data_IF_631896968889
#
_entry.id   IF_631896968889
#
_cell.length_a   1.000
_cell.length_b   1.000
_cell.length_c   1.000
_cell.angle_alpha   90.00
_cell.angle_beta   90.00
_cell.angle_gamma   90.00
#
_symmetry.space_group_name_H-M   'P 1'
#
loop_
_entity.id
_entity.type
_entity.pdbx_description
1 polymer ?
#
# COMPACT_ATOMS: atom_id res chain seq x y z
N UNK A 1 14.42 -53.09 -4.81
CA UNK A 1 15.28 -54.19 -4.54
C UNK A 1 17.03 -53.93 -5.07
N UNK A 2 17.69 -54.01 -3.73
CA UNK A 2 18.98 -53.66 -3.39
C UNK A 2 20.11 -54.43 -4.65
N UNK A 3 19.53 -55.35 -4.92
CA UNK A 3 20.48 -55.80 -6.11
C UNK A 3 20.20 -55.88 -7.70
N UNK A 4 19.02 -55.00 -8.34
CA UNK A 4 18.58 -54.82 -9.48
C UNK A 4 19.52 -53.53 -9.41
N UNK A 5 20.89 -53.57 -10.24
CA UNK A 5 21.63 -52.46 -10.81
C UNK A 5 20.92 -51.34 -11.57
N UNK A 6 20.10 -51.62 -12.61
CA UNK A 6 18.72 -50.41 -12.93
C UNK A 6 18.51 -49.61 -12.19
N UNK A 7 18.34 -49.80 -10.86
CA UNK A 7 17.72 -48.86 -9.61
C UNK A 7 18.52 -48.21 -9.01
N UNK A 8 19.54 -48.67 -8.84
CA UNK A 8 20.77 -47.72 -8.51
C UNK A 8 20.60 -46.29 -8.26
N UNK A 9 20.45 -45.55 -7.54
CA UNK A 9 20.64 -43.87 -7.55
C UNK A 9 21.87 -43.45 -8.01
N UNK A 10 22.61 -42.87 -8.62
CA UNK A 10 23.94 -42.59 -9.18
C UNK A 10 24.00 -40.78 -8.58
N UNK A 11 24.99 -39.86 -8.61
CA UNK A 11 25.05 -38.44 -7.97
C UNK A 11 25.74 -38.37 -9.50
N UNK A 12 24.82 -37.75 -9.97
CA UNK A 12 25.36 -36.56 -11.38
C UNK A 12 26.10 -34.83 -10.98
N UNK A 13 26.87 -34.79 -11.60
CA UNK A 13 27.39 -33.26 -11.06
C UNK A 13 27.67 -32.80 -12.62
N UNK A 14 26.94 -31.58 -13.09
CA UNK A 14 26.99 -31.04 -14.13
C UNK A 14 27.43 -29.75 -13.69
N UNK A 15 29.27 -29.65 -14.59
CA UNK A 15 29.58 -28.54 -13.48
C UNK A 15 30.79 -27.92 -15.19
N UNK A 16 30.22 -26.21 -15.07
CA UNK A 16 30.89 -25.57 -16.11
C UNK A 16 32.07 -24.80 -15.24
N UNK A 17 33.13 -25.69 -16.04
CA UNK A 17 34.60 -24.76 -15.24
C UNK A 17 35.21 -24.18 -16.81
N UNK A 18 36.25 -22.78 -16.50
CA UNK A 18 37.51 -22.74 -17.31
C UNK A 18 38.59 -23.14 -17.20
N UNK A 19 38.74 -24.45 -17.67
CA UNK A 19 40.58 -24.61 -17.50
C UNK A 19 40.83 -25.20 -19.30
N UNK A 20 42.33 -24.74 -19.19
CA UNK A 20 43.17 -25.12 -19.92
C UNK A 20 43.87 -26.11 -20.30
N UNK A 21 42.68 -27.03 -20.96
CA UNK A 21 42.82 -28.64 -21.28
C UNK A 21 43.89 -29.12 -22.19
N UNK A 22 44.25 -28.52 -23.48
CA UNK A 22 45.15 -28.60 -24.36
C UNK A 22 46.69 -28.04 -24.42
N UNK A 23 46.59 -27.18 -23.22
CA UNK A 23 47.98 -26.64 -23.09
C UNK A 23 48.14 -25.67 -24.00
N UNK A 24 47.31 -25.04 -24.53
CA UNK A 24 47.96 -23.66 -25.12
C UNK A 24 47.59 -22.40 -24.54
N UNK A 25 47.48 -22.42 -22.96
CA UNK A 25 47.70 -21.29 -22.39
C UNK A 25 46.35 -20.09 -22.39
N UNK A 26 45.38 -21.10 -23.08
CA UNK A 26 43.87 -19.95 -23.10
C UNK A 26 42.86 -20.95 -22.12
N UNK A 27 41.98 -20.56 -21.28
CA UNK A 27 41.16 -21.18 -20.40
C UNK A 27 39.56 -20.86 -21.78
N UNK A 28 39.64 -22.31 -22.03
CA UNK A 28 37.97 -22.55 -22.68
C UNK A 28 36.86 -22.64 -21.49
N UNK A 29 36.18 -22.51 -21.81
CA UNK A 29 34.68 -22.75 -21.11
C UNK A 29 34.23 -24.23 -20.95
N UNK A 30 34.31 -25.31 -20.58
CA UNK A 30 33.75 -26.64 -20.59
C UNK A 30 32.40 -27.27 -20.05
N UNK A 31 31.47 -28.11 -20.31
CA UNK A 31 30.90 -29.09 -19.33
C UNK A 31 31.61 -30.13 -19.32
N UNK A 32 31.45 -30.16 -17.76
CA UNK A 32 31.83 -31.29 -17.27
C UNK A 32 31.00 -31.99 -16.45
N UNK A 33 30.79 -33.54 -16.95
CA UNK A 33 29.57 -34.27 -16.66
C UNK A 33 30.63 -34.98 -15.86
N UNK A 34 30.12 -34.93 -14.41
CA UNK A 34 30.78 -35.93 -13.16
C UNK A 34 30.17 -36.86 -12.77
N UNK A 35 30.38 -38.48 -12.73
CA UNK A 35 29.40 -39.23 -12.52
C UNK A 35 30.20 -40.60 -11.19
N UNK A 36 29.64 -40.36 -10.18
CA UNK A 36 30.29 -40.57 -8.95
C UNK A 36 31.79 -39.97 -8.68
N UNK A 37 32.59 -40.61 -9.11
CA UNK A 37 34.12 -40.28 -9.23
C UNK A 37 35.15 -39.76 -10.45
N UNK A 38 34.27 -40.63 -11.43
CA UNK A 38 34.58 -40.59 -13.00
C UNK A 38 34.18 -39.25 -13.67
N UNK A 39 35.03 -38.95 -14.56
CA UNK A 39 34.00 -37.46 -15.84
C UNK A 39 33.83 -38.50 -16.67
N UNK A 40 32.33 -38.73 -17.22
CA UNK A 40 31.57 -39.42 -17.96
C UNK A 40 31.93 -38.48 -19.31
N UNK A 41 31.81 -37.22 -19.64
CA UNK A 41 31.72 -36.33 -20.90
C UNK A 41 32.60 -35.46 -20.06
N UNK A 42 33.11 -34.73 -20.90
CA UNK A 42 33.96 -33.51 -21.30
C UNK A 42 33.78 -32.70 -22.91
N UNK A 43 32.81 -31.07 -22.47
CA UNK A 43 32.08 -31.01 -24.27
C UNK A 43 33.01 -29.61 -23.52
N UNK A 44 33.31 -28.74 -24.51
CA UNK A 44 33.51 -27.67 -24.73
C UNK A 44 32.32 -27.04 -24.92
N UNK A 45 31.68 -25.23 -24.43
CA UNK A 45 30.88 -25.01 -24.79
C UNK A 45 31.07 -23.41 -24.49
N UNK A 46 30.38 -22.41 -25.19
CA UNK A 46 31.25 -21.12 -25.55
C UNK A 46 30.26 -20.45 -24.33
N UNK A 47 28.92 -20.45 -23.84
CA UNK A 47 28.47 -20.39 -22.75
C UNK A 47 27.97 -21.07 -21.30
N UNK A 48 27.75 -20.59 -20.10
CA UNK A 48 27.41 -21.18 -19.14
C UNK A 48 26.24 -21.76 -19.05
N UNK A 49 25.23 -23.19 -19.20
CA UNK A 49 23.78 -23.46 -19.17
C UNK A 49 23.07 -22.70 -17.89
N UNK A 50 23.96 -22.83 -16.96
CA UNK A 50 23.16 -21.90 -15.56
C UNK A 50 22.87 -20.68 -15.38
N UNK A 51 21.90 -20.12 -15.20
CA UNK A 51 21.19 -18.84 -15.05
C UNK A 51 20.96 -18.64 -13.64
N UNK A 52 21.06 -18.08 -12.41
CA UNK A 52 20.83 -17.83 -11.12
C UNK A 52 20.08 -16.50 -10.92
N UNK A 53 18.86 -16.65 -10.23
CA UNK A 53 18.46 -15.48 -9.91
C UNK A 53 18.31 -15.68 -8.07
N UNK A 54 18.65 -14.82 -7.37
CA UNK A 54 18.73 -14.17 -5.98
C UNK A 54 17.44 -13.36 -6.04
N UNK A 55 16.47 -13.18 -5.16
CA UNK A 55 15.66 -12.03 -4.47
C UNK A 55 16.43 -10.55 -3.42
N UNK A 56 17.31 -10.82 -2.78
CA UNK A 56 18.34 -10.62 -2.33
C UNK A 56 19.79 -10.72 -2.09
N UNK A 57 20.42 -9.98 -2.73
CA UNK A 57 21.92 -10.05 -3.21
C UNK A 57 22.77 -9.82 -2.47
N UNK A 58 24.06 -10.65 -1.58
CA UNK A 58 24.93 -10.20 -0.95
C UNK A 58 26.29 -10.25 -1.37
N UNK A 59 27.05 -8.97 -1.55
CA UNK A 59 28.21 -8.68 -1.93
C UNK A 59 29.13 -10.39 -1.72
N UNK A 60 29.74 -10.71 -2.79
CA UNK A 60 31.07 -11.76 -2.40
C UNK A 60 30.26 -13.04 -2.00
N UNK A 61 28.67 -13.11 -2.10
CA UNK A 61 28.05 -14.41 -2.13
C UNK A 61 27.11 -14.80 -3.50
N UNK A 62 27.38 -16.05 -3.96
CA UNK A 62 26.87 -16.14 -5.31
C UNK A 62 25.00 -16.90 -4.76
N UNK A 63 24.95 -17.07 -3.46
CA UNK A 63 23.54 -17.65 -2.78
C UNK A 63 23.55 -16.18 -2.07
N UNK A 64 21.85 -15.73 -2.73
CA UNK A 64 21.43 -14.13 -1.56
C UNK A 64 21.26 -14.66 0.02
N UNK A 65 20.25 -13.82 0.41
CA UNK A 65 20.19 -14.14 1.80
C UNK A 65 18.13 -14.58 1.25
N UNK A 66 17.58 -15.67 1.71
CA UNK A 66 16.23 -15.63 1.67
C UNK A 66 15.47 -15.19 2.59
N UNK A 67 13.59 -15.12 2.08
CA UNK A 67 13.05 -14.38 2.69
C UNK A 67 12.66 -15.06 4.19
N UNK A 68 13.21 -16.44 4.17
CA UNK A 68 12.64 -17.37 5.51
C UNK A 68 13.80 -16.61 6.16
N UNK A 69 15.65 -16.52 6.17
CA UNK A 69 16.20 -16.23 6.57
C UNK A 69 16.10 -14.67 7.52
N UNK A 70 15.54 -14.06 7.02
CA UNK A 70 15.03 -12.54 7.27
C UNK A 70 13.62 -12.86 8.54
N UNK A 71 13.14 -13.96 8.80
CA UNK A 71 12.01 -14.03 9.62
C UNK A 71 11.92 -15.20 10.50
N UNK A 72 13.29 -16.14 10.39
CA UNK A 72 13.16 -17.37 10.71
C UNK A 72 12.87 -17.16 12.75
N UNK A 73 13.66 -15.79 13.07
CA UNK A 73 13.69 -15.65 14.26
C UNK A 73 12.03 -15.50 14.99
N UNK A 74 11.76 -14.30 13.73
CA UNK A 74 9.93 -14.20 14.10
C UNK A 74 9.28 -15.26 14.49
N UNK A 75 9.43 -16.12 13.58
CA UNK A 75 8.65 -17.24 13.38
C UNK A 75 8.81 -18.10 14.53
N UNK A 76 9.97 -18.24 14.84
CA UNK A 76 10.60 -19.09 16.16
C UNK A 76 9.69 -18.44 17.34
N UNK A 77 9.96 -17.59 17.55
CA UNK A 77 9.13 -16.40 18.71
C UNK A 77 7.74 -16.27 18.21
N UNK A 78 7.00 -16.44 17.51
CA UNK A 78 5.94 -16.63 17.72
C UNK A 78 5.24 -18.21 17.99
N UNK A 79 5.95 -18.93 17.21
CA UNK A 79 5.48 -20.36 17.88
C UNK A 79 5.92 -20.80 19.41
N UNK A 80 6.79 -20.16 19.63
CA UNK A 80 7.10 -20.21 21.50
C UNK A 80 6.02 -19.77 21.92
N UNK A 81 5.62 -18.60 21.98
CA UNK A 81 4.41 -17.47 21.95
C UNK A 81 2.92 -18.09 22.27
N UNK A 82 2.34 -18.80 20.62
CA UNK A 82 2.09 -19.50 20.65
C UNK A 82 1.57 -21.03 21.45
N UNK A 83 2.80 -21.91 21.85
CA UNK A 83 3.07 -23.00 22.45
C UNK A 83 2.47 -22.47 24.42
N UNK A 84 3.40 -21.39 24.30
CA UNK A 84 3.59 -20.75 25.81
C UNK A 84 1.73 -20.35 26.13
N UNK A 85 1.24 -19.90 25.26
CA UNK A 85 -0.22 -19.63 25.77
C UNK A 85 -1.27 -20.66 25.65
N UNK A 86 -1.15 -21.58 24.42
CA UNK A 86 -1.91 -22.87 24.36
C UNK A 86 -1.54 -23.81 25.48
N UNK A 87 -0.44 -24.23 26.17
CA UNK A 87 0.01 -24.86 27.25
C UNK A 87 -0.38 -24.10 28.70
N UNK A 88 -0.63 -22.60 28.86
CA UNK A 88 -1.12 -22.21 30.22
C UNK A 88 -2.57 -22.02 29.59
N UNK A 89 -3.19 -22.26 28.72
CA UNK A 89 -4.43 -22.40 28.34
C UNK A 89 -5.23 -24.17 29.01
N UNK A 90 -4.88 -25.04 28.23
CA UNK A 90 -4.31 -26.52 28.82
C UNK A 90 -4.33 -26.81 30.22
N UNK A 91 -3.27 -25.50 31.25
CA UNK A 91 -3.36 -25.88 32.23
C UNK A 91 -4.26 -25.27 33.31
N UNK A 92 -5.02 -23.92 32.27
CA UNK A 92 -6.23 -23.42 33.26
C UNK A 92 -7.58 -24.61 32.80
N UNK A 93 -7.42 -25.14 31.91
CA UNK A 93 -8.66 -26.25 31.62
C UNK A 93 -8.87 -27.50 32.07
N UNK A 94 -7.01 -27.66 32.83
CA UNK A 94 -6.95 -29.01 33.48
C UNK A 94 -5.95 -28.76 34.60
N UNK A 95 -6.68 -27.66 35.01
CA UNK A 95 -6.23 -27.41 36.64
C UNK A 95 -5.90 -28.66 37.95
N UNK A 96 -4.91 -28.11 38.19
CA UNK A 96 -3.99 -29.54 39.68
C UNK A 96 -4.45 -29.03 40.54
N UNK A 97 -5.37 -30.25 41.48
CA UNK A 97 -5.87 -29.69 42.94
C UNK A 97 -4.94 -30.31 43.65
N UNK A 98 -4.84 -29.74 44.48
CA UNK A 98 -3.58 -30.28 46.17
C UNK A 98 -4.84 -30.94 47.04
N UNK A 99 -4.74 -31.89 47.57
CA UNK A 99 -5.61 -32.85 48.28
C UNK A 99 -4.77 -33.25 49.78
N UNK A 100 -5.46 -32.68 50.56
CA UNK A 100 -5.14 -33.65 51.94
C UNK A 100 -5.36 -35.45 52.12
N UNK A 101 -4.24 -35.90 51.63
CA UNK A 101 -4.84 -37.68 51.24
C UNK A 101 -5.22 -38.27 52.97
N UNK A 102 -5.48 -37.89 54.15
CA UNK A 102 -6.17 -38.12 55.11
C UNK A 102 -7.34 -38.08 55.01
N UNK A 103 -7.90 -36.56 54.86
CA UNK A 103 -9.09 -36.67 54.90
C UNK A 103 -9.85 -36.49 53.74
N UNK A 104 -9.48 -36.90 52.01
CA UNK A 104 -9.93 -37.11 51.35
C UNK A 104 -10.16 -38.75 50.71
N UNK A 105 -11.39 -38.60 49.58
CA UNK A 105 -11.29 -40.44 49.03
C UNK A 105 -10.68 -39.99 47.87
N UNK A 106 -9.66 -40.63 47.65
CA UNK A 106 -8.79 -40.72 46.34
C UNK A 106 -8.77 -41.08 45.16
N UNK A 107 -9.82 -42.08 45.33
CA UNK A 107 -10.36 -42.60 44.06
C UNK A 107 -11.34 -41.83 43.61
N UNK A 108 -12.30 -40.96 44.44
CA UNK A 108 -13.34 -40.12 44.03
C UNK A 108 -12.33 -38.56 43.08
N UNK A 109 -10.92 -38.35 43.15
CA UNK A 109 -10.36 -37.59 42.58
C UNK A 109 -9.50 -38.15 41.78
N UNK A 110 -9.38 -39.49 41.63
CA UNK A 110 -8.43 -39.79 40.38
C UNK A 110 -9.28 -40.36 39.09
N UNK A 111 -10.63 -39.88 39.07
CA UNK A 111 -11.63 -40.60 38.17
C UNK A 111 -11.70 -38.70 37.90
N UNK A 112 -11.36 -38.11 36.45
CA UNK A 112 -11.53 -37.07 36.69
C UNK A 112 -13.12 -36.70 35.53
N UNK A 113 -14.13 -37.12 35.59
CA UNK A 113 -15.65 -36.91 35.28
C UNK A 113 -16.25 -35.63 35.40
N UNK A 114 -16.53 -34.53 34.55
CA UNK A 114 -16.99 -33.78 34.55
C UNK A 114 -18.22 -33.47 35.76
N UNK A 115 -18.63 -32.91 36.87
CA UNK A 115 -19.59 -32.71 37.42
C UNK A 115 -19.49 -33.52 38.62
N UNK A 116 -18.60 -34.51 39.19
CA UNK A 116 -18.23 -35.10 39.49
C UNK A 116 -18.05 -35.09 41.13
N UNK A 117 -19.05 -35.55 41.94
CA UNK A 117 -19.02 -35.27 43.65
C UNK A 117 -17.60 -35.83 44.21
N UNK A 118 -17.05 -35.00 44.86
CA UNK A 118 -15.71 -35.93 45.96
C UNK A 118 -15.86 -35.39 47.37
N UNK A 119 -15.98 -36.56 47.93
CA UNK A 119 -16.09 -36.96 49.61
C UNK A 119 -15.20 -36.08 49.89
N UNK A 120 -15.49 -35.65 51.11
CA UNK A 120 -14.35 -35.08 52.37
C UNK A 120 -14.85 -35.15 53.48
N UNK A 121 -13.59 -35.96 54.64
CA UNK A 121 -14.13 -36.14 55.81
C UNK A 121 -13.96 -34.74 56.58
N UNK A 122 -14.60 -33.37 56.12
CA UNK A 122 -14.31 -31.95 57.00
C UNK A 122 -14.62 -31.13 56.02
N UNK A 123 -14.35 -29.67 56.13
CA UNK A 123 -14.73 -28.56 55.08
C UNK A 123 -14.21 -28.76 54.08
N UNK A 124 -14.92 -29.01 53.17
CA UNK A 124 -14.33 -28.85 51.41
C UNK A 124 -13.23 -28.13 51.25
N UNK A 125 -12.87 -26.53 51.46
CA UNK A 125 -12.39 -25.68 51.91
C UNK A 125 -11.13 -25.61 52.17
N UNK A 126 -10.82 -26.90 53.55
CA UNK A 126 -9.60 -27.39 54.09
C UNK A 126 -8.55 -28.24 53.45
N UNK A 127 -9.80 -28.96 52.64
CA UNK A 127 -9.44 -30.85 52.15
C UNK A 127 -8.80 -30.34 50.60
N UNK A 128 -9.44 -29.55 50.28
CA UNK A 128 -9.21 -29.26 48.80
C UNK A 128 -8.80 -27.91 48.52
N UNK A 129 -7.60 -27.87 47.96
CA UNK A 129 -6.92 -26.37 47.59
C UNK A 129 -6.47 -26.70 45.77
N UNK A 130 -7.12 -26.07 45.22
CA UNK A 130 -6.78 -26.18 43.12
C UNK A 130 -5.83 -24.50 43.59
N UNK A 131 -4.80 -25.56 42.59
CA UNK A 131 -3.34 -24.36 42.62
C UNK A 131 -4.02 -23.81 41.60
N UNK A 132 -3.84 -22.63 42.03
CA UNK A 132 -4.17 -21.53 41.22
C UNK A 132 -2.79 -21.48 40.44
N UNK A 133 -2.96 -21.07 39.06
CA UNK A 133 -2.43 -20.90 37.90
C UNK A 133 -2.74 -19.82 37.37
N UNK A 134 -1.67 -18.67 37.27
CA UNK A 134 -2.28 -17.22 36.55
C UNK A 134 -3.11 -17.90 34.99
N UNK A 135 -4.08 -17.31 35.01
CA UNK A 135 -5.47 -17.90 33.93
C UNK A 135 -5.47 -16.90 32.96
N UNK A 136 -4.64 -15.89 32.84
CA UNK A 136 -5.00 -14.94 31.74
C UNK A 136 -3.63 -14.50 30.92
N UNK A 137 -2.62 -15.43 30.81
CA UNK A 137 -1.12 -15.27 30.08
C UNK A 137 -1.63 -15.29 28.78
N UNK A 138 -3.17 -16.02 28.26
CA UNK A 138 -3.35 -15.87 27.09
C UNK A 138 -3.49 -14.47 26.28
N UNK A 139 -4.51 -13.27 26.91
CA UNK A 139 -4.69 -12.02 27.19
C UNK A 139 -3.38 -11.04 26.97
N UNK A 140 -2.76 -11.51 27.77
CA UNK A 140 -1.10 -10.71 27.36
C UNK A 140 -0.27 -11.66 26.24
N UNK A 141 -0.76 -12.56 25.72
CA UNK A 141 -0.07 -13.30 24.66
C UNK A 141 -0.36 -12.75 23.59
N UNK A 142 -1.84 -12.51 23.26
CA UNK A 142 -2.54 -11.83 22.05
C UNK A 142 -1.74 -10.23 21.48
N UNK A 143 -1.65 -9.49 22.14
CA UNK A 143 -1.22 -8.19 21.82
C UNK A 143 0.36 -8.49 21.57
N UNK A 144 0.71 -9.27 22.37
CA UNK A 144 2.33 -9.46 22.03
C UNK A 144 2.77 -10.47 20.44
N UNK A 145 1.88 -11.22 20.09
CA UNK A 145 1.95 -11.43 19.07
C UNK A 145 1.51 -10.70 18.07
N UNK A 146 0.65 -9.59 17.90
CA UNK A 146 0.09 -8.68 17.42
C UNK A 146 0.96 -7.80 17.25
N UNK A 147 2.18 -7.36 18.26
CA UNK A 147 3.01 -7.11 17.81
C UNK A 147 4.49 -7.27 17.28
N UNK A 148 4.79 -8.72 17.61
CA UNK A 148 5.68 -9.83 16.32
C UNK A 148 5.36 -9.51 14.88
N UNK A 149 3.49 -9.36 14.80
CA UNK A 149 3.23 -9.46 13.52
C UNK A 149 3.77 -8.16 12.61
N UNK A 150 3.80 -7.48 13.39
CA UNK A 150 4.28 -5.32 13.22
C UNK A 150 5.64 -5.69 12.58
N UNK A 151 6.78 -6.77 13.33
CA UNK A 151 7.95 -6.66 12.89
C UNK A 151 8.24 -7.69 11.84
N UNK A 152 7.11 -8.39 11.53
CA UNK A 152 7.26 -8.82 10.43
C UNK A 152 6.73 -8.24 9.15
N UNK A 153 5.50 -7.66 9.13
CA UNK A 153 5.47 -6.59 8.34
C UNK A 153 6.46 -5.38 8.13
N UNK A 154 7.21 -5.42 9.19
CA UNK A 154 8.30 -4.10 8.69
C UNK A 154 9.71 -4.35 7.89
N UNK A 155 9.73 -6.35 8.23
CA UNK A 155 10.64 -6.86 7.64
C UNK A 155 10.37 -7.41 5.88
N UNK A 156 9.21 -7.92 5.86
CA UNK A 156 8.80 -8.45 4.69
C UNK A 156 8.31 -7.30 3.25
N UNK A 157 7.50 -6.12 4.39
CA UNK A 157 6.84 -5.02 3.22
C UNK A 157 5.62 -5.51 3.08
N UNK A 158 5.04 -6.59 3.34
CA UNK A 158 3.85 -6.86 3.69
C UNK A 158 3.03 -7.09 4.32
N UNK A 159 2.44 -5.62 4.61
CA UNK A 159 1.47 -5.66 5.75
C UNK A 159 0.07 -5.63 5.57
N UNK A 160 -0.79 -6.22 6.78
CA UNK A 160 -2.19 -6.41 6.29
C UNK A 160 -2.93 -5.74 5.48
N UNK A 161 -2.60 -4.35 5.51
CA UNK A 161 -3.09 -3.22 5.38
C UNK A 161 -2.68 -3.52 3.44
N UNK A 162 -1.70 -3.92 2.94
CA UNK A 162 -1.29 -4.18 1.54
C UNK A 162 -2.13 -5.25 0.58
N UNK A 163 -2.48 -6.43 1.65
CA UNK A 163 -3.13 -7.14 1.17
C UNK A 163 -5.00 -7.24 0.93
N UNK A 164 -5.22 -6.11 1.60
CA UNK A 164 -6.67 -6.44 1.93
C UNK A 164 -7.28 -4.62 2.68
N UNK A 165 -7.91 -4.06 1.63
CA UNK A 165 -8.92 -2.82 2.25
C UNK A 165 -9.07 -2.91 3.56
N UNK A 166 -8.86 -3.41 5.28
CA UNK A 166 -9.17 -3.35 5.69
C UNK A 166 -9.89 -1.75 6.36
N UNK A 167 -11.25 -1.96 6.62
CA UNK A 167 -12.14 -0.55 6.45
C UNK A 167 -12.27 -0.02 7.80
N UNK A 168 -11.41 -0.71 8.72
CA UNK A 168 -11.06 -0.21 10.25
C UNK A 168 -9.93 0.78 10.11
N UNK A 169 -8.72 -0.01 9.57
CA UNK A 169 -7.49 0.98 9.32
C UNK A 169 -7.78 2.62 8.44
N UNK A 170 -8.90 2.62 7.66
CA UNK A 170 -9.18 3.66 6.81
C UNK A 170 -9.73 4.91 8.03
N UNK A 171 -10.61 5.01 9.02
CA UNK A 171 -11.08 5.17 9.53
C UNK A 171 -10.28 6.10 10.42
N UNK A 172 -8.98 5.70 11.10
CA UNK A 172 -8.04 6.51 12.31
C UNK A 172 -6.93 6.71 11.18
N UNK A 173 -6.73 6.25 10.48
CA UNK A 173 -5.20 7.09 9.49
C UNK A 173 -5.65 7.93 8.94
N UNK A 174 -4.69 9.15 9.04
CA UNK A 174 -4.34 10.34 7.98
C UNK A 174 -4.76 9.21 6.90
N UNK A 175 -5.66 9.47 5.31
CA UNK A 175 -5.02 8.89 4.01
C UNK A 175 -3.72 8.77 3.45
N UNK A 176 -3.04 10.18 4.02
CA UNK A 176 -1.69 10.15 3.47
C UNK A 176 -0.37 8.87 4.29
N UNK A 177 -0.83 8.92 5.54
CA UNK A 177 0.35 8.35 6.30
C UNK A 177 0.16 6.47 5.71
N UNK A 178 -1.16 6.31 4.95
CA UNK A 178 -1.28 4.87 4.81
C UNK A 178 -1.25 4.81 3.60
N UNK A 179 -1.40 6.01 2.59
CA UNK A 179 -0.81 5.74 1.49
C UNK A 179 0.83 5.64 1.22
N UNK A 180 1.49 6.20 2.54
CA UNK A 180 2.61 6.42 2.21
C UNK A 180 3.45 5.04 2.84
N UNK A 181 2.88 4.14 3.66
CA UNK A 181 3.32 2.71 4.29
C UNK A 181 3.39 2.00 3.33
N UNK A 182 1.98 2.08 2.23
CA UNK A 182 1.59 1.13 1.14
C UNK A 182 2.80 1.11 0.07
N UNK A 183 3.05 2.36 -0.36
CA UNK A 183 4.33 3.13 -0.73
C UNK A 183 5.29 2.35 -0.78
N UNK A 184 6.12 2.69 0.75
CA UNK A 184 7.49 1.65 1.08
C UNK A 184 7.71 0.38 1.37
N UNK A 185 6.13 -0.29 1.44
CA UNK A 185 6.08 -1.59 1.77
C UNK A 185 6.30 -2.18 -0.08
N UNK A 186 5.34 -1.29 -0.76
CA UNK A 186 5.98 -1.87 -2.04
C UNK A 186 7.28 -1.81 -3.13
N UNK A 187 8.24 -0.87 -2.40
CA UNK A 187 9.47 -0.81 -2.92
C UNK A 187 10.06 -1.98 -2.66
N UNK A 188 10.18 -2.26 -1.83
CA UNK A 188 10.90 -3.81 -1.25
C UNK A 188 10.47 -4.66 -1.68
N UNK A 189 9.20 -5.03 -1.97
CA UNK A 189 8.52 -6.26 -2.86
C UNK A 189 9.46 -6.05 -4.92
N UNK A 190 9.31 -4.74 -4.95
CA UNK A 190 9.65 -4.19 -6.07
C UNK A 190 11.57 -4.20 -6.43
N UNK A 191 12.10 -4.09 -5.49
CA UNK A 191 13.54 -4.70 -5.44
C UNK A 191 13.65 -5.95 -5.45
N UNK A 192 13.07 -7.22 -4.75
CA UNK A 192 12.77 -8.22 -4.88
C UNK A 192 12.63 -8.65 -5.98
N UNK A 193 11.96 -8.48 -6.90
CA UNK A 193 11.30 -8.50 -8.21
C UNK A 193 12.07 -8.07 -9.04
N UNK A 194 12.78 -6.65 -8.92
CA UNK A 194 13.86 -6.23 -10.06
C UNK A 194 15.25 -7.55 -10.07
N UNK A 195 15.27 -7.86 -8.48
CA UNK A 195 16.73 -8.59 -8.49
C UNK A 195 16.11 -10.28 -9.16
N UNK A 196 15.43 -10.63 -9.08
CA UNK A 196 14.87 -11.78 -9.88
C UNK A 196 14.81 -11.14 -11.29
N UNK A 197 14.25 -10.16 -11.88
CA UNK A 197 14.10 -10.12 -13.34
C UNK A 197 15.16 -10.02 -13.56
N UNK A 198 16.49 -9.24 -12.79
CA UNK A 198 17.67 -9.99 -13.78
C UNK A 198 18.49 -11.30 -13.76
N UNK A 199 18.00 -12.23 -12.82
CA UNK A 199 18.16 -13.83 -13.32
C UNK A 199 17.49 -13.56 -14.51
N UNK A 200 16.40 -13.74 -14.91
CA UNK A 200 15.61 -14.17 -15.63
C UNK A 200 15.89 -13.31 -17.06
N UNK A 201 16.79 -12.37 -16.91
CA UNK A 201 17.46 -11.33 -18.15
C UNK A 201 18.63 -12.66 -18.56
N UNK A 202 19.28 -13.06 -17.91
CA UNK A 202 20.61 -13.97 -18.11
C UNK A 202 20.03 -15.12 -19.20
N UNK A 203 18.84 -15.83 -18.59
CA UNK A 203 17.98 -16.85 -19.47
C UNK A 203 17.79 -16.76 -20.50
N UNK A 204 17.44 -15.32 -20.56
CA UNK A 204 16.80 -15.30 -22.10
C UNK A 204 17.85 -14.95 -22.88
N UNK A 205 18.93 -14.31 -22.64
CA UNK A 205 20.13 -14.51 -23.11
C UNK A 205 20.91 -15.33 -23.77
N UNK A 206 20.70 -16.17 -22.80
CA UNK A 206 21.40 -17.74 -23.45
C UNK A 206 20.21 -18.53 -24.05
N UNK A 207 18.75 -18.03 -24.06
CA UNK A 207 17.88 -18.92 -24.78
C UNK A 207 17.89 -17.68 -26.43
N UNK A 208 18.43 -16.93 -26.41
CA UNK A 208 18.66 -16.06 -27.20
C UNK A 208 20.00 -16.23 -28.38
N UNK A 209 21.16 -16.40 -27.71
CA UNK A 209 22.18 -17.47 -28.07
C UNK A 209 21.86 -18.89 -28.12
N UNK A 210 20.88 -19.77 -27.73
CA UNK A 210 20.86 -21.03 -28.28
C UNK A 210 20.20 -21.14 -29.24
N UNK A 211 19.36 -19.85 -29.65
CA UNK A 211 18.36 -19.98 -30.63
C UNK A 211 19.13 -19.30 -32.22
N UNK A 212 19.86 -18.65 -31.83
CA UNK A 212 21.28 -17.76 -32.98
C UNK A 212 21.72 -18.28 -33.62
N UNK A 213 22.76 -20.00 -32.60
CA UNK A 213 23.49 -21.54 -32.91
C UNK A 213 22.63 -22.44 -33.81
N UNK A 214 21.48 -22.73 -33.03
CA UNK A 214 21.53 -24.23 -33.15
C UNK A 214 19.55 -24.20 -33.91
N UNK A 215 19.08 -23.22 -34.26
CA UNK A 215 17.81 -22.75 -35.26
C UNK A 215 18.04 -22.96 -36.43
N UNK A 216 17.81 -23.50 -37.55
CA UNK A 216 18.22 -24.01 -38.72
C UNK A 216 16.42 -23.52 -39.36
N UNK A 217 15.40 -23.38 -38.82
CA UNK A 217 14.21 -23.10 -39.39
C UNK A 217 13.60 -21.95 -39.03
N UNK A 218 12.77 -21.86 -40.22
CA UNK A 218 12.06 -20.14 -40.02
C UNK A 218 10.86 -20.01 -38.89
N UNK A 219 10.61 -19.10 -38.21
CA UNK A 219 9.55 -19.09 -36.80
C UNK A 219 8.55 -18.06 -37.67
N UNK A 220 7.29 -17.74 -37.18
CA UNK A 220 6.28 -17.29 -37.52
C UNK A 220 6.80 -16.58 -36.40
N UNK A 221 5.97 -15.05 -36.16
CA UNK A 221 6.06 -14.10 -34.59
C UNK A 221 5.31 -13.55 -35.50
N UNK A 222 4.05 -13.16 -34.13
CA UNK A 222 3.20 -11.79 -34.48
C UNK A 222 3.89 -10.58 -33.85
N UNK A 223 4.11 -9.79 -34.62
CA UNK A 223 4.80 -8.59 -34.38
C UNK A 223 3.76 -7.53 -34.82
N UNK A 224 3.22 -6.54 -33.52
CA UNK A 224 2.06 -5.74 -33.98
C UNK A 224 1.16 -5.71 -34.72
N UNK A 225 0.55 -6.99 -35.18
CA UNK A 225 -0.63 -7.59 -34.91
C UNK A 225 -0.35 -8.56 -36.64
N UNK A 226 0.87 -8.01 -37.24
CA UNK A 226 1.31 -9.11 -38.13
C UNK A 226 2.57 -9.99 -37.94
N UNK A 227 1.96 -11.30 -38.59
CA UNK A 227 2.69 -12.57 -38.52
C UNK A 227 3.86 -11.96 -39.38
N UNK A 228 5.01 -12.54 -39.28
CA UNK A 228 6.57 -11.95 -39.63
C UNK A 228 6.81 -13.13 -39.57
N UNK A 229 7.35 -14.02 -41.31
CA UNK A 229 8.30 -14.77 -41.28
C UNK A 229 10.08 -14.65 -40.51
N UNK A 230 10.24 -15.02 -39.32
CA UNK A 230 11.87 -14.55 -39.06
C UNK A 230 12.49 -15.56 -39.29
N UNK A 231 13.85 -15.39 -39.52
CA UNK A 231 14.83 -16.80 -39.01
C UNK A 231 15.89 -16.17 -37.98
N UNK A 232 15.85 -16.79 -36.85
CA UNK A 232 16.82 -16.54 -35.77
C UNK A 232 18.23 -16.70 -36.01
N UNK A 233 18.68 -17.17 -36.69
CA UNK A 233 20.18 -16.86 -37.20
C UNK A 233 20.55 -15.77 -37.75
N UNK A 234 20.09 -15.38 -38.41
CA UNK A 234 20.03 -13.66 -38.81
C UNK A 234 20.23 -12.94 -37.36
N UNK A 235 19.59 -12.74 -36.41
CA UNK A 235 19.48 -11.84 -35.78
C UNK A 235 21.00 -11.56 -35.20
N UNK A 236 20.73 -10.27 -34.87
CA UNK A 236 21.99 -9.71 -33.98
C UNK A 236 22.29 -10.05 -32.45
N UNK A 237 23.46 -10.56 -32.41
CA UNK A 237 23.47 -10.59 -30.88
C UNK A 237 23.14 -9.55 -30.09
N UNK A 238 22.35 -10.41 -28.64
CA UNK A 238 21.97 -9.51 -27.92
C UNK A 238 22.85 -9.37 -26.42
N UNK A 239 23.38 -8.09 -26.41
CA UNK A 239 24.45 -8.40 -25.28
C UNK A 239 23.77 -8.00 -24.33
N UNK A 240 22.17 -6.58 -24.38
CA UNK A 240 22.32 -5.98 -23.15
C UNK A 240 20.25 -6.28 -23.54
N UNK A 241 19.51 -6.23 -22.11
CA UNK A 241 18.08 -6.53 -22.29
C UNK A 241 17.43 -5.94 -20.81
N UNK A 242 17.07 -5.08 -21.18
CA UNK A 242 16.20 -4.57 -19.56
C UNK A 242 15.23 -5.36 -19.56
N UNK A 243 14.95 -5.59 -18.37
CA UNK A 243 13.58 -6.48 -18.13
C UNK A 243 12.75 -4.77 -17.16
N UNK A 244 11.90 -4.71 -17.53
CA UNK A 244 10.58 -4.21 -16.96
C UNK A 244 9.53 -4.93 -16.41
N UNK A 245 9.92 -5.03 -15.42
CA UNK A 245 8.62 -5.65 -14.07
C UNK A 245 7.44 -4.76 -13.85
N UNK A 246 6.79 -4.44 -14.35
CA UNK A 246 5.58 -3.73 -14.38
C UNK A 246 5.20 -2.86 -13.22
N UNK A 247 5.61 -3.17 -12.00
CA UNK A 247 5.12 -2.50 -10.87
C UNK A 247 5.83 -1.16 -10.58
N UNK A 248 6.75 -0.63 -11.47
CA UNK A 248 7.62 0.73 -11.37
C UNK A 248 7.15 1.77 -12.22
N UNK A 249 5.68 1.40 -13.10
CA UNK A 249 4.83 3.20 -13.18
C UNK A 249 4.62 2.85 -12.00
N UNK A 250 4.55 4.31 -11.35
CA UNK A 250 3.90 5.09 -9.79
C UNK A 250 2.34 4.68 -10.13
N UNK A 251 1.98 4.21 -9.07
CA UNK A 251 0.64 3.95 -8.74
C UNK A 251 -0.07 4.64 -9.69
N UNK A 252 -1.39 3.50 -10.96
CA UNK A 252 -2.04 4.06 -11.63
C UNK A 252 -3.18 5.20 -11.60
N UNK A 253 -2.85 5.36 -10.42
CA UNK A 253 -3.39 7.25 -9.97
C UNK A 253 -2.00 7.88 -10.14
N UNK A 254 -0.79 8.33 -9.70
CA UNK A 254 0.18 8.85 -10.11
C UNK A 254 0.37 8.82 -11.93
N UNK A 255 0.46 8.01 -12.56
CA UNK A 255 0.48 7.71 -14.33
C UNK A 255 -0.77 8.95 -14.60
N UNK A 256 -1.72 8.69 -13.83
CA UNK A 256 -3.33 9.13 -14.28
C UNK A 256 -2.60 11.04 -14.01
N UNK A 257 -2.29 10.99 -12.68
CA UNK A 257 -2.03 12.34 -12.54
C UNK A 257 -0.77 12.90 -13.47
N UNK A 258 0.27 12.09 -13.47
CA UNK A 258 1.48 13.12 -14.50
C UNK A 258 0.92 12.88 -16.21
N UNK A 259 -0.07 12.35 -16.22
CA UNK A 259 -0.85 12.16 -17.62
C UNK A 259 -1.44 13.41 -17.50
N UNK A 260 -2.29 13.75 -16.56
CA UNK A 260 -3.30 15.10 -16.41
C UNK A 260 -2.71 16.25 -16.90
N UNK A 261 -1.51 16.12 -16.01
CA UNK A 261 0.03 17.31 -16.20
C UNK A 261 0.57 17.35 -17.55
N UNK A 262 0.81 16.29 -18.51
CA UNK A 262 1.21 16.36 -19.57
C UNK A 262 0.10 17.19 -20.39
N UNK A 263 -1.22 16.24 -20.09
CA UNK A 263 -2.49 16.92 -21.06
C UNK A 263 -2.31 18.39 -20.78
N UNK A 264 -2.11 19.28 -19.55
CA UNK A 264 -2.47 20.78 -19.55
C UNK A 264 -1.47 21.36 -19.54
N UNK A 265 0.39 21.08 -20.22
CA UNK A 265 1.54 21.21 -20.92
C UNK A 265 1.25 21.10 -22.33
N UNK A 266 0.64 19.89 -23.31
CA UNK A 266 -0.12 20.08 -24.28
C UNK A 266 -0.82 21.39 -25.10
N UNK A 267 -1.70 21.31 -24.07
CA UNK A 267 -2.64 22.29 -24.30
C UNK A 267 -1.80 24.13 -24.49
N UNK A 268 -1.07 24.12 -23.14
CA UNK A 268 -0.04 25.19 -23.24
C UNK A 268 0.78 25.11 -24.52
N UNK A 269 1.39 23.91 -24.98
CA UNK A 269 2.32 23.78 -26.09
C UNK A 269 1.63 23.87 -27.22
N UNK A 270 0.19 23.45 -27.25
CA UNK A 270 -0.19 23.62 -28.55
C UNK A 270 -0.46 25.08 -29.07
N UNK A 271 -1.00 26.05 -27.97
CA UNK A 271 -0.96 27.73 -28.11
C UNK A 271 0.18 28.35 -28.79
N UNK A 272 1.14 27.69 -28.34
CA UNK A 272 2.64 28.30 -29.18
C UNK A 272 2.77 27.65 -30.67
N UNK A 273 2.01 26.18 -30.90
CA UNK A 273 2.34 25.80 -32.17
C UNK A 273 4.03 25.05 -32.23
N UNK A 274 4.37 24.30 -31.01
CA UNK A 274 5.77 23.69 -30.49
C UNK A 274 4.79 22.14 -30.72
N UNK A 275 3.24 21.80 -31.00
CA UNK A 275 2.93 20.37 -31.39
C UNK A 275 2.46 20.46 -32.03
N UNK A 276 2.80 19.11 -33.03
CA UNK A 276 1.60 18.73 -34.05
C UNK A 276 0.55 17.59 -34.09
N UNK A 277 0.04 17.36 -34.78
CA UNK A 277 -0.57 15.74 -34.75
C UNK A 277 -0.14 14.84 -33.98
N UNK A 278 0.98 15.00 -34.50
CA UNK A 278 1.77 13.08 -34.37
C UNK A 278 2.45 13.23 -32.88
N UNK A 279 2.40 14.37 -32.50
CA UNK A 279 3.28 14.39 -31.09
C UNK A 279 1.85 14.27 -30.44
N UNK A 280 0.33 14.36 -30.43
CA UNK A 280 -0.75 14.49 -29.51
C UNK A 280 -0.77 13.08 -29.90
N UNK A 281 -1.60 12.38 -30.45
CA UNK A 281 -1.71 11.05 -30.93
C UNK A 281 -0.48 10.16 -30.34
N UNK A 282 0.47 10.26 -30.29
CA UNK A 282 1.74 9.42 -29.62
C UNK A 282 1.40 9.44 -27.90
N UNK A 283 0.96 10.60 -27.49
CA UNK A 283 0.56 10.75 -26.20
C UNK A 283 -0.57 10.83 -26.14
N UNK A 284 -1.49 10.73 -26.62
CA UNK A 284 -2.93 9.65 -26.46
C UNK A 284 -2.43 8.42 -26.54
N UNK A 285 -1.51 7.79 -27.37
CA UNK A 285 -1.50 6.19 -27.38
C UNK A 285 -0.97 5.62 -25.84
N UNK A 286 0.09 6.82 -25.72
CA UNK A 286 0.75 6.10 -24.20
C UNK A 286 -0.36 6.60 -23.29
N UNK A 287 -1.38 7.66 -22.88
CA UNK A 287 -1.97 7.83 -22.12
C UNK A 287 -3.08 6.57 -22.06
N UNK A 288 -3.66 6.36 -22.84
CA UNK A 288 -4.79 5.00 -22.87
C UNK A 288 -3.82 3.71 -22.93
N UNK A 289 -2.43 3.25 -22.85
CA UNK A 289 -2.37 2.33 -22.87
C UNK A 289 -1.85 2.28 -21.11
N UNK A 290 -1.65 3.29 -20.56
CA UNK A 290 -1.26 3.46 -18.77
C UNK A 290 -2.74 3.48 -18.51
N UNK A 291 -4.27 3.63 -19.39
CA UNK A 291 -4.91 3.53 -18.41
C UNK A 291 -5.77 2.05 -18.55
N UNK A 292 -4.83 1.22 -19.60
CA UNK A 292 -5.11 -0.75 -19.32
C UNK A 292 -5.53 -0.80 -20.45
N UNK A 293 -5.98 -0.01 -21.56
CA UNK A 293 -5.86 -0.31 -22.87
C UNK A 293 -5.05 -1.15 -23.84
N UNK A 294 -4.91 -2.16 -24.19
CA UNK A 294 -3.95 -3.13 -25.03
C UNK A 294 -4.24 -2.39 -26.19
N UNK A 295 -5.13 -1.68 -27.06
CA UNK A 295 -5.52 -0.92 -27.98
C UNK A 295 -6.17 0.07 -27.99
N UNK A 296 -4.47 1.10 -27.63
CA UNK A 296 -4.97 2.72 -27.72
C UNK A 296 -5.42 3.05 -29.19
N UNK A 297 -4.87 2.81 -29.71
CA UNK A 297 -4.81 2.99 -31.63
C UNK A 297 -6.20 3.07 -31.80
N UNK A 298 -7.19 2.39 -31.13
CA UNK A 298 -8.79 2.19 -32.15
C UNK A 298 -9.50 3.65 -31.40
N UNK A 299 -9.27 4.42 -30.29
CA UNK A 299 -9.84 5.42 -29.42
C UNK A 299 -9.46 7.05 -30.28
N UNK A 300 -8.00 6.98 -31.27
CA UNK A 300 -7.70 7.81 -31.59
C UNK A 300 -7.16 7.99 -32.99
N UNK A 301 -7.48 8.67 -34.31
CA UNK A 301 -7.20 8.25 -35.43
C UNK A 301 -5.26 8.42 -35.83
N UNK A 302 -4.58 7.11 -36.26
CA UNK A 302 -3.18 7.98 -36.69
C UNK A 302 -3.09 8.93 -37.69
N UNK A 303 -2.32 10.16 -37.26
CA UNK A 303 -2.17 11.14 -38.41
C UNK A 303 -1.23 10.89 -39.90
N UNK A 304 -1.05 9.84 -39.36
CA UNK A 304 -0.33 8.98 -40.75
C UNK A 304 -1.63 8.06 -41.69
N UNK A 305 -2.41 7.52 -41.63
CA UNK A 305 -3.30 6.77 -41.65
C UNK A 305 -4.61 7.90 -43.09
N UNK A 306 -4.20 7.22 -43.86
CA UNK A 306 -5.74 7.00 -45.23
C UNK A 306 -6.57 7.72 -44.84
N UNK A 307 -7.10 7.60 -43.04
CA UNK A 307 -8.82 7.79 -43.28
C UNK A 307 -8.03 9.17 -42.49
N UNK A 308 -7.40 9.84 -41.75
CA UNK A 308 -6.72 11.06 -41.52
C UNK A 308 -6.91 12.52 -42.58
N UNK A 309 -5.97 11.71 -43.70
CA UNK A 309 -6.13 12.36 -44.75
C UNK A 309 -7.36 12.64 -45.53
N UNK A 310 -8.52 11.61 -45.45
CA UNK A 310 -9.62 11.83 -46.00
C UNK A 310 -10.41 12.38 -44.87
N UNK A 311 -10.51 12.94 -43.74
CA UNK A 311 -11.18 13.26 -42.40
C UNK A 311 -10.50 15.06 -42.98
N UNK A 312 -9.49 15.05 -43.61
CA UNK A 312 -8.73 16.33 -43.40
C UNK A 312 -9.06 16.85 -44.81
N UNK A 313 -9.37 16.03 -46.03
CA UNK A 313 -9.61 15.97 -47.37
C UNK A 313 -11.75 16.38 -46.97
N UNK A 314 -12.09 16.10 -46.30
CA UNK A 314 -13.61 15.98 -46.43
C UNK A 314 -14.25 17.31 -45.32
N UNK A 315 -13.17 18.16 -44.70
CA UNK A 315 -13.13 19.10 -43.55
C UNK A 315 -11.87 19.96 -44.29
N UNK A 316 -11.73 20.79 -44.74
CA UNK A 316 -11.07 21.34 -45.80
C UNK A 316 -10.66 22.40 -44.58
N UNK A 317 -9.37 22.43 -43.89
CA UNK A 317 -8.75 24.08 -43.48
C UNK A 317 -9.46 25.00 -44.14
N UNK A 318 -10.12 25.63 -43.85
CA UNK A 318 -10.33 27.11 -44.34
C UNK A 318 -9.14 28.06 -44.28
N UNK A 319 -8.21 28.37 -45.82
CA UNK A 319 -7.18 28.85 -45.85
C UNK A 319 -7.56 30.31 -45.06
N UNK A 320 -6.68 30.47 -44.08
CA UNK A 320 -5.78 31.69 -43.78
C UNK A 320 -5.31 32.07 -42.28
N UNK A 321 -4.76 31.03 -41.36
CA UNK A 321 -4.18 31.28 -39.99
C UNK A 321 -2.91 32.31 -40.59
N UNK A 322 -3.40 33.39 -40.41
CA UNK A 322 -2.69 34.61 -39.80
C UNK A 322 -3.33 36.18 -39.60
N UNK A 323 -4.68 36.34 -40.73
CA UNK A 323 -5.80 37.33 -40.69
C UNK A 323 -6.73 36.96 -39.68
N UNK A 324 -6.52 36.23 -39.55
CA UNK A 324 -8.21 35.23 -38.83
C UNK A 324 -7.38 34.65 -37.28
N UNK A 325 -6.20 35.20 -36.98
CA UNK A 325 -5.78 34.82 -35.52
C UNK A 325 -6.01 36.58 -34.97
N UNK A 326 -5.63 37.13 -35.71
CA UNK A 326 -5.40 38.76 -36.04
C UNK A 326 -7.36 39.46 -35.45
N UNK A 327 -7.81 38.48 -36.21
CA UNK A 327 -9.46 38.86 -36.21
C UNK A 327 -10.21 38.34 -35.24
N UNK A 328 -9.67 36.91 -34.58
CA UNK A 328 -10.23 36.60 -33.74
C UNK A 328 -9.78 36.73 -32.19
N UNK A 329 -8.26 37.48 -32.64
CA UNK A 329 -7.88 38.37 -31.33
C UNK A 329 -9.03 39.58 -31.32
N UNK A 330 -8.85 40.18 -31.62
CA UNK A 330 -9.81 41.49 -32.28
C UNK A 330 -11.51 41.06 -31.63
N UNK A 331 -11.64 40.13 -32.51
CA UNK A 331 -12.65 39.54 -31.90
C UNK A 331 -13.28 39.33 -30.35
N UNK A 332 -12.19 37.85 -30.23
CA UNK A 332 -11.78 37.79 -28.94
C UNK A 332 -12.00 38.39 -28.08
N UNK A 333 -11.29 39.74 -27.84
CA UNK A 333 -10.90 41.22 -27.67
C UNK A 333 -12.05 41.58 -27.26
N UNK A 334 -12.90 41.96 -28.14
CA UNK A 334 -14.63 42.81 -28.21
C UNK A 334 -15.61 41.68 -27.49
N UNK A 335 -15.18 40.41 -27.72
CA UNK A 335 -16.44 39.49 -26.52
C UNK A 335 -15.57 39.07 -25.40
N UNK A 336 -14.36 39.30 -25.09
CA UNK A 336 -13.67 39.37 -23.70
C UNK A 336 -13.88 41.04 -23.22
N UNK A 337 -14.29 41.38 -23.41
CA UNK A 337 -14.84 43.07 -23.40
C UNK A 337 -16.55 43.02 -22.99
N UNK A 338 -16.63 42.21 -23.69
CA UNK A 338 -18.25 42.39 -24.01
C UNK A 338 -18.29 41.11 -22.66
N UNK A 339 -18.20 40.21 -22.34
CA UNK A 339 -17.94 38.99 -21.02
C UNK A 339 -17.69 39.91 -19.88
N UNK A 340 -16.41 40.13 -20.06
CA UNK A 340 -15.88 41.49 -18.91
C UNK A 340 -16.54 42.33 -18.60
N UNK A 341 -17.86 42.94 -19.55
CA UNK A 341 -18.57 44.34 -19.19
C UNK A 341 -19.55 43.23 -18.55
N UNK A 342 -20.09 42.07 -18.95
CA UNK A 342 -20.84 41.39 -18.78
C UNK A 342 -21.22 41.03 -17.08
N UNK A 343 -19.82 40.17 -16.81
CA UNK A 343 -19.15 39.77 -15.95
C UNK A 343 -18.84 40.66 -14.63
N UNK A 344 -18.52 41.92 -15.06
CA UNK A 344 -18.39 43.04 -14.46
C UNK A 344 -19.87 43.98 -14.00
N UNK A 345 -20.76 43.52 -15.06
CA UNK A 345 -21.89 43.92 -14.32
C UNK A 345 -22.94 43.01 -13.61
N UNK A 346 -22.37 41.30 -13.89
CA UNK A 346 -22.60 40.47 -12.98
C UNK A 346 -22.11 40.22 -11.36
N UNK A 347 -20.57 40.77 -11.71
CA UNK A 347 -20.35 40.82 -10.30
C UNK A 347 -20.57 42.31 -9.32
N UNK A 348 -20.78 43.51 -10.41
CA UNK A 348 -21.68 44.49 -9.70
C UNK A 348 -23.21 44.40 -9.23
N UNK A 349 -23.90 43.33 -9.83
CA UNK A 349 -25.12 43.27 -9.73
C UNK A 349 -25.14 42.13 -8.05
N UNK A 350 -23.78 41.14 -8.27
CA UNK A 350 -23.82 40.44 -6.82
C UNK A 350 -23.22 40.53 -6.03
N UNK A 351 -22.25 41.99 -6.08
CA UNK A 351 -21.86 42.75 -4.48
C UNK A 351 -23.23 43.42 -4.80
N UNK A 352 -23.47 44.08 -5.37
CA UNK A 352 -25.06 44.56 -4.94
C UNK A 352 -25.74 43.94 -4.07
N UNK A 353 -26.25 42.31 -4.27
CA UNK A 353 -26.85 41.46 -4.16
C UNK A 353 -26.20 41.24 -2.62
N UNK A 354 -25.15 40.70 -2.67
CA UNK A 354 -24.05 40.57 -1.36
C UNK A 354 -23.79 41.65 -0.10
N UNK A 355 -23.71 42.61 -0.76
CA UNK A 355 -23.89 44.02 0.31
C UNK A 355 -25.10 44.35 0.80
N UNK A 356 -26.52 44.06 0.39
CA UNK A 356 -27.94 43.63 0.92
C UNK A 356 -28.18 42.67 1.78
N UNK A 357 -27.27 41.51 1.30
CA UNK A 357 -27.79 40.26 2.25
C UNK A 357 -26.82 40.68 3.58
N UNK A 358 -25.93 41.41 3.10
CA UNK A 358 -25.14 41.75 4.35
C UNK A 358 -25.81 42.67 5.21
N UNK A 359 -26.33 43.70 5.00
CA UNK A 359 -26.78 44.98 5.57
C UNK A 359 -27.97 44.19 6.35
N UNK A 360 -28.76 43.04 5.56
CA UNK A 360 -29.83 42.69 5.92
C UNK A 360 -29.24 41.83 7.69
N UNK A 361 -28.81 40.81 7.41
CA UNK A 361 -27.74 39.93 7.81
C UNK A 361 -26.56 40.93 9.37
N UNK A 362 -26.33 41.93 9.07
CA UNK A 362 -26.15 42.57 10.15
C UNK A 362 -27.45 43.63 11.02
N UNK A 363 -28.52 43.65 10.15
CA UNK A 363 -29.32 44.58 10.28
C UNK A 363 -29.95 43.50 11.22
N UNK A 364 -30.05 42.14 11.27
CA UNK A 364 -30.77 40.84 11.80
C UNK A 364 -30.30 40.75 13.14
N UNK A 365 -28.14 40.89 12.85
CA UNK A 365 -27.67 40.65 14.04
C UNK A 365 -27.67 41.55 14.98
N UNK A 366 -27.94 42.94 14.69
CA UNK A 366 -28.06 43.94 15.60
C UNK A 366 -29.38 44.06 16.45
N UNK A 367 -30.51 43.49 15.62
CA UNK A 367 -31.47 42.90 16.34
C UNK A 367 -31.61 41.90 16.99
N UNK A 368 -31.14 41.09 16.96
CA UNK A 368 -30.74 39.53 17.54
C UNK A 368 -29.75 39.97 19.18
N UNK A 369 -28.92 41.05 18.78
CA UNK A 369 -27.73 41.12 19.94
C UNK A 369 -28.64 42.33 20.66
N UNK A 370 -30.00 43.50 20.62
CA UNK A 370 -30.50 44.37 21.15
C UNK A 370 -31.68 43.39 21.89
N UNK A 371 -32.50 42.59 21.30
CA UNK A 371 -32.94 41.22 21.89
C UNK A 371 -32.25 40.91 22.66
N UNK A 372 -31.10 40.32 23.07
CA UNK A 372 -29.88 39.36 23.79
C UNK A 372 -29.68 40.27 25.15
N UNK A 373 -29.50 41.90 24.51
CA UNK A 373 -29.11 42.82 25.76
C UNK A 373 -30.76 43.36 26.08
N UNK A 374 -31.58 43.50 26.14
CA UNK A 374 -32.63 43.71 26.60
C UNK A 374 -33.40 42.18 27.70
N UNK A 375 -32.94 41.34 27.03
CA UNK A 375 -33.15 39.93 28.14
C UNK A 375 -32.06 40.20 29.42
N UNK A 376 -31.10 40.16 29.15
CA UNK A 376 -29.39 40.45 29.77
C UNK A 376 -29.98 41.66 31.20
N UNK A 377 -30.34 42.66 30.19
CA UNK A 377 -30.43 43.63 31.04
C UNK A 377 -32.54 43.74 31.99
N UNK A 378 -33.13 42.19 31.23
CA UNK A 378 -34.26 41.78 32.45
C UNK A 378 -33.66 40.86 33.60
N UNK A 379 -32.88 40.35 33.32
CA UNK A 379 -32.10 39.36 34.26
C UNK A 379 -31.45 40.04 34.75
N UNK A 380 -30.25 40.95 34.86
CA UNK A 380 -29.63 41.73 35.83
C UNK A 380 -30.34 42.95 36.49
N UNK A 381 -31.82 43.56 36.19
CA UNK A 381 -32.78 44.06 37.16
C UNK A 381 -32.89 43.07 38.55
N UNK A 382 -34.02 41.43 37.78
CA UNK A 382 -34.30 40.99 38.68
C UNK A 382 -32.67 40.33 39.59
N UNK A 383 -31.65 40.35 38.93
CA UNK A 383 -30.18 39.99 40.02
C UNK A 383 -30.27 40.88 40.87
N UNK A 384 -30.12 42.29 40.77
CA UNK A 384 -30.14 43.54 41.20
C UNK A 384 -30.97 44.04 42.86
N UNK A 385 -32.25 43.36 41.81
CA UNK A 385 -33.45 43.61 43.03
C UNK A 385 -33.27 42.48 44.26
N UNK A 386 -33.12 41.00 43.83
CA UNK A 386 -32.51 39.95 44.30
C UNK A 386 -31.67 40.25 45.80
N UNK A 387 -30.55 40.56 45.26
CA UNK A 387 -29.14 41.22 45.87
C UNK A 387 -29.76 42.45 46.68
N UNK A 388 -30.48 43.56 46.15
CA UNK A 388 -31.39 44.78 47.44
C UNK A 388 -32.10 44.05 48.19
N UNK A 389 -33.00 42.91 47.93
CA UNK A 389 -33.66 42.38 48.81
C UNK A 389 -33.19 41.45 49.58
N UNK A 390 -31.83 40.38 49.65
CA UNK A 390 -30.80 39.97 50.44
C UNK A 390 -29.63 40.84 51.42
N UNK A 391 -29.76 42.19 51.16
CA UNK A 391 -29.22 43.14 51.92
C UNK A 391 -29.59 43.95 52.99
N UNK A 392 -31.11 43.92 52.19
CA UNK A 392 -32.45 44.44 53.40
C UNK A 392 -32.74 43.64 54.35
N UNK A 393 -32.66 42.01 54.24
CA UNK A 393 -32.89 40.90 55.09
C UNK A 393 -31.73 40.97 55.62
N UNK A 394 -30.18 41.03 55.72
CA UNK A 394 -29.35 40.92 56.51
C UNK A 394 -29.05 42.11 57.10
N UNK A 395 -29.64 43.47 56.90
CA UNK A 395 -30.09 45.32 57.91
C UNK A 395 -30.89 45.00 58.81
N UNK A 396 -31.96 44.18 58.28
CA UNK A 396 -33.19 43.48 59.28
C UNK A 396 -32.69 42.84 60.19
N UNK A 397 -32.03 41.36 59.93
CA UNK A 397 -31.20 40.34 60.45
C UNK A 397 -30.38 41.40 62.08
N UNK A 398 -29.49 42.36 61.49
CA UNK A 398 -28.64 43.14 62.20
C UNK A 398 -29.45 44.07 63.38
N UNK A 399 -30.35 44.54 62.69
CA UNK A 399 -31.17 45.63 64.10
C UNK A 399 -32.06 44.47 64.84
N UNK A 400 -32.79 43.96 64.44
CA UNK A 400 -33.58 42.51 65.26
C UNK A 400 -32.39 41.96 66.19
N UNK A 401 -31.54 41.58 65.88
CA UNK A 401 -30.25 41.11 66.78
C UNK A 401 -29.84 42.56 67.73
N UNK A 402 -29.55 43.35 67.37
CA UNK A 402 -29.59 44.66 68.46
C UNK A 402 -30.78 44.87 69.03
N UNK A 403 -32.02 44.43 69.04
CA UNK A 403 -33.08 45.19 68.94
C UNK A 403 -33.44 43.43 70.44
N UNK A 404 -33.05 42.18 70.24
CA UNK A 404 -32.91 41.34 70.78
C UNK A 404 -32.02 41.66 71.87
N UNK A 405 -30.88 41.78 71.51
CA UNK A 405 -29.56 41.99 72.46
C UNK A 405 -29.62 43.31 73.32
N UNK A 406 -30.61 44.13 73.00
CA UNK A 406 -31.05 45.17 73.84
C UNK A 406 -32.28 44.81 75.37
N UNK A 407 -33.03 44.07 74.28
CA UNK A 407 -34.16 43.40 75.65
C UNK A 407 -33.44 42.21 76.57
N UNK A 408 -32.17 41.65 76.02
CA UNK A 408 -31.28 40.55 77.15
C UNK A 408 -30.86 41.13 78.28
N UNK A 409 -30.44 42.76 77.89
CA UNK A 409 -29.89 43.89 78.90
C UNK A 409 -30.39 44.60 79.94
N UNK A 410 -31.91 44.31 79.82
CA UNK A 410 -33.08 44.92 80.60
C UNK A 410 -33.41 44.04 81.51
N UNK A 411 -33.42 42.85 82.06
CA UNK A 411 -33.22 42.14 83.57
C UNK A 411 -32.02 42.12 84.15
#
# INVERSE_FOLDING_TARGET
NPADKSMQTIEVRDVAIRCDWDGDGIAELRQVQVVGDKIASNEEIEESPFAAAVSKRMPHRHTGISLYDELADIQVIKSELMRGGLNNLRLANNGRTAVDWKNCNLTDLMDSRAGGVIRTNGPPSQVLMPFTHPSNIMEQVIPTMQYVDTWREFRTGVGKDSMGLDADALQNVTKGAQLAGMAAAGLKIEMMARCLAEGIKDTFLKIHALMVRHQDQKMQFQMRGKWVNVNPSEWRERTRVSANVGLGSGSREEARANLAMLGQMQEKAAQVGLIGPKQVYNSFVLGAGLMGYERPEQFIMDPASQEFAQFKAQNPPQQNPQVQVAQIRAQGQTALAQASAARTQAQAQADMDKAQLQLQHDAQQNHNQMAHEALQGSEDRNAQMAQIDSQMWMKMAEIIGKIVASQLKQD
#
